data_IF_296732870166
#
_entry.id   IF_296732870166
#
_cell.length_a   1.000
_cell.length_b   1.000
_cell.length_c   1.000
_cell.angle_alpha   90.00
_cell.angle_beta   90.00
_cell.angle_gamma   90.00
#
_symmetry.space_group_name_H-M   'P 1'
#
loop_
_entity.id
_entity.type
_entity.pdbx_description
1 polymer ?
#
# COMPACT_ATOMS: atom_id res chain seq x y z
N UNK A 1 17.99 -6.75 6.67
CA UNK A 1 16.77 -6.95 5.52
C UNK A 1 15.85 -6.55 6.23
N UNK A 2 15.29 -5.75 5.55
CA UNK A 2 13.44 -4.85 6.40
C UNK A 2 12.92 -6.33 6.23
N UNK A 3 11.60 -6.59 7.38
CA UNK A 3 10.91 -7.56 7.52
C UNK A 3 9.29 -6.60 6.81
N UNK A 4 9.05 -7.43 5.86
CA UNK A 4 7.58 -6.68 5.19
C UNK A 4 5.76 -6.88 6.19
N UNK A 5 6.76 -7.52 7.11
CA UNK A 5 5.40 -7.81 8.18
C UNK A 5 5.50 -7.13 9.84
N UNK A 6 6.32 -5.78 9.48
CA UNK A 6 6.39 -5.34 11.26
C UNK A 6 5.06 -5.02 11.55
N UNK A 7 5.00 -4.53 12.64
CA UNK A 7 3.64 -3.75 12.84
C UNK A 7 3.35 -2.51 12.51
N UNK A 8 4.51 -1.78 12.27
CA UNK A 8 4.43 -0.51 11.82
C UNK A 8 4.27 -0.25 10.41
N UNK A 9 3.66 -1.60 9.84
CA UNK A 9 3.44 -1.30 8.51
C UNK A 9 1.51 -0.99 8.52
N UNK A 10 1.25 0.30 8.00
CA UNK A 10 -0.08 1.43 8.08
C UNK A 10 -0.91 0.63 6.51
N UNK A 11 -0.18 -0.02 5.34
CA UNK A 11 -0.76 -0.41 4.54
C UNK A 11 0.05 -1.37 3.39
N UNK A 12 -0.68 -1.98 2.87
CA UNK A 12 -0.15 -2.55 1.67
C UNK A 12 -1.15 -2.49 0.32
N UNK A 13 -0.50 -2.06 -0.75
CA UNK A 13 -1.18 -1.57 -2.08
C UNK A 13 -0.43 -2.15 -3.11
N UNK A 14 -1.38 -2.17 -4.17
CA UNK A 14 -0.70 -2.66 -5.55
C UNK A 14 -1.51 -2.02 -6.55
N UNK A 15 -0.37 -1.79 -7.97
CA UNK A 15 -1.12 -1.15 -9.19
C UNK A 15 -0.92 -2.56 -10.16
N UNK A 16 -1.62 -2.75 -11.53
CA UNK A 16 -1.42 -3.56 -12.53
C UNK A 16 -1.36 -2.61 -13.81
N UNK A 17 -1.96 -1.63 -13.66
CA UNK A 17 -2.45 -0.35 -14.75
C UNK A 17 -1.87 0.63 -14.98
N UNK A 18 -1.04 1.03 -13.63
CA UNK A 18 -0.28 2.86 -13.35
C UNK A 18 1.09 2.60 -12.95
N UNK A 19 1.47 3.60 -13.08
CA UNK A 19 3.09 3.22 -12.13
C UNK A 19 3.11 3.11 -10.96
N UNK A 20 3.98 2.96 -10.27
CA UNK A 20 4.34 3.07 -8.82
C UNK A 20 4.10 4.81 -8.62
N UNK A 21 4.99 5.69 -9.37
CA UNK A 21 4.66 7.08 -9.25
C UNK A 21 3.80 7.96 -9.23
N UNK A 22 2.89 6.71 -10.40
CA UNK A 22 1.05 7.77 -10.51
C UNK A 22 0.34 7.32 -8.93
N UNK A 23 0.75 6.39 -8.40
CA UNK A 23 0.03 5.67 -7.55
C UNK A 23 0.09 6.23 -6.53
N UNK A 24 1.37 6.64 -5.88
CA UNK A 24 1.92 7.25 -4.59
C UNK A 24 1.52 8.75 -5.12
N UNK A 25 1.53 9.25 -6.13
CA UNK A 25 1.28 10.32 -6.15
C UNK A 25 -0.57 10.78 -5.66
N UNK A 26 -1.32 9.89 -6.04
CA UNK A 26 -2.72 9.67 -5.80
C UNK A 26 -2.76 9.74 -4.48
N UNK A 27 -2.39 9.07 -4.14
CA UNK A 27 -1.63 8.48 -2.22
C UNK A 27 -1.60 10.18 -1.65
N UNK A 28 -0.79 10.66 -1.87
CA UNK A 28 0.25 11.78 -1.59
C UNK A 28 -1.06 12.86 -1.62
N UNK A 29 -1.87 13.21 -2.89
CA UNK A 29 -2.91 13.95 -3.00
C UNK A 29 -3.88 13.49 -2.08
N UNK A 30 -4.27 12.89 -1.70
CA UNK A 30 -5.48 12.41 -0.74
C UNK A 30 -4.64 12.75 0.59
N UNK A 31 -3.80 12.18 1.07
CA UNK A 31 -3.40 12.09 2.30
C UNK A 31 -3.21 13.55 2.91
N UNK A 32 -2.51 14.35 1.95
CA UNK A 32 -1.78 15.49 2.68
C UNK A 32 -2.58 16.62 1.51
N UNK A 33 -3.37 16.76 0.60
CA UNK A 33 -3.77 17.63 0.17
C UNK A 33 -5.39 17.62 0.16
N UNK A 34 -5.84 16.43 0.54
CA UNK A 34 -7.32 15.97 0.91
C UNK A 34 -8.16 16.16 -0.64
N UNK A 35 -7.53 15.31 -1.86
CA UNK A 35 -8.21 15.52 -2.95
C UNK A 35 -8.39 13.58 -2.88
N UNK A 36 -9.46 13.85 -3.70
CA UNK A 36 -10.26 12.26 -3.82
C UNK A 36 -9.31 11.58 -5.07
N UNK A 37 -9.03 10.14 -4.94
CA UNK A 37 -8.01 9.49 -5.97
C UNK A 37 -7.65 8.20 -5.11
N UNK A 38 -7.55 7.81 -3.72
CA UNK A 38 -7.25 7.24 -2.89
C UNK A 38 -7.59 6.63 -1.77
N UNK A 39 -8.32 5.86 -1.73
CA UNK A 39 -9.11 5.53 0.14
C UNK A 39 -8.10 5.09 0.69
N UNK A 40 -6.88 4.51 0.67
CA UNK A 40 -5.94 4.36 2.30
C UNK A 40 -4.94 5.83 1.93
N UNK A 41 -4.94 6.75 1.41
CA UNK A 41 -4.58 8.34 1.66
C UNK A 41 -5.60 8.67 2.24
N UNK A 42 -6.79 8.71 2.11
CA UNK A 42 -7.89 9.41 3.26
C UNK A 42 -8.00 9.10 4.29
N UNK A 43 -7.87 7.25 4.41
CA UNK A 43 -7.62 6.88 5.42
C UNK A 43 -6.27 7.50 6.39
N UNK A 44 -5.39 7.61 5.64
CA UNK A 44 -3.87 8.09 6.37
C UNK A 44 -4.55 9.79 6.91
N UNK A 45 -4.81 10.28 5.88
CA UNK A 45 -4.99 11.77 6.81
C UNK A 45 -6.26 11.84 8.12
N UNK A 46 -7.39 11.11 7.99
CA UNK A 46 -8.08 10.80 8.79
C UNK A 46 -7.64 10.28 9.76
N UNK A 47 -6.62 9.25 10.64
CA UNK A 47 -5.88 8.59 11.30
C UNK A 47 -4.45 8.88 11.74
N UNK A 48 -3.97 9.68 11.00
CA UNK A 48 -2.75 10.11 11.12
C UNK A 48 -2.75 11.61 11.57
N UNK A 49 -2.76 12.52 10.29
CA UNK A 49 -3.24 13.75 9.72
C UNK A 49 -1.99 14.50 9.84
N UNK A 50 -0.92 13.97 10.04
CA UNK A 50 0.73 14.54 9.75
C UNK A 50 1.20 15.29 8.34
N UNK A 51 2.33 15.87 8.50
CA UNK A 51 3.01 15.93 7.18
C UNK A 51 3.82 14.68 6.56
N UNK A 52 3.71 13.62 7.30
CA UNK A 52 4.22 12.33 6.43
C UNK A 52 5.79 12.10 6.75
N UNK A 53 6.52 12.90 7.23
CA UNK A 53 7.96 12.93 8.04
C UNK A 53 8.27 11.71 8.43
N UNK A 54 7.65 10.81 9.11
CA UNK A 54 7.75 10.03 9.15
C UNK A 54 7.05 8.56 8.74
N UNK A 55 6.64 8.75 7.06
CA UNK A 55 6.22 7.61 6.38
C UNK A 55 7.30 7.87 5.88
N UNK A 56 7.69 5.82 5.55
CA UNK A 56 8.62 5.42 4.86
C UNK A 56 7.78 4.52 3.80
N UNK A 57 8.28 4.39 2.77
CA UNK A 57 7.77 3.67 1.60
C UNK A 57 9.01 2.56 0.85
N UNK A 58 8.30 1.16 0.70
CA UNK A 58 9.08 0.63 0.10
C UNK A 58 8.28 -0.35 -1.30
N UNK A 59 9.01 -0.72 -2.12
CA UNK A 59 8.02 -1.41 -3.60
C UNK A 59 9.08 -2.27 -3.84
N UNK A 60 8.30 -3.19 -4.44
CA UNK A 60 8.22 -4.39 -5.34
C UNK A 60 8.01 -4.66 -6.70
N UNK A 61 8.76 -3.66 -7.45
CA UNK A 61 9.09 -4.20 -8.81
C UNK A 61 8.72 -5.82 -9.11
N UNK A 62 7.78 -5.64 -10.10
CA UNK A 62 7.44 -7.37 -11.03
C UNK A 62 8.30 -7.35 -11.99
N UNK A 63 9.28 -8.21 -12.45
CA UNK A 63 9.59 -7.98 -13.88
C UNK A 63 9.87 -9.50 -14.22
N UNK A 64 10.12 -9.87 -15.88
CA UNK A 64 10.30 -10.82 -15.96
C UNK A 64 9.22 -11.97 -15.67
N UNK A 65 8.28 -11.79 -15.73
CA UNK A 65 6.85 -12.53 -15.93
C UNK A 65 6.30 -12.13 -17.36
N UNK A 66 5.92 -13.01 -17.91
CA UNK A 66 4.80 -12.58 -19.19
C UNK A 66 3.34 -11.86 -18.32
N UNK A 67 3.28 -10.63 -19.70
CA UNK A 67 2.20 -9.39 -19.60
C UNK A 67 0.95 -9.91 -18.80
N UNK A 68 0.33 -11.45 -19.47
CA UNK A 68 -1.09 -11.83 -18.64
C UNK A 68 -0.87 -12.52 -17.38
N UNK A 69 0.71 -12.61 -16.76
CA UNK A 69 0.61 -13.58 -15.49
C UNK A 69 0.79 -12.39 -14.55
N UNK A 70 1.18 -11.18 -15.04
CA UNK A 70 2.22 -10.00 -13.96
C UNK A 70 0.93 -9.16 -12.94
N UNK A 71 -0.12 -9.01 -13.88
CA UNK A 71 -1.19 -8.59 -12.87
C UNK A 71 -1.42 -9.77 -11.40
N UNK A 72 -1.63 -10.83 -12.02
CA UNK A 72 -2.52 -12.02 -11.24
C UNK A 72 -1.50 -12.05 -9.99
N UNK A 73 0.26 -11.86 -10.35
CA UNK A 73 0.98 -12.17 -9.62
C UNK A 73 1.03 -11.09 -8.46
N UNK A 74 1.22 -9.58 -8.71
CA UNK A 74 0.86 -8.28 -7.98
C UNK A 74 0.13 -8.58 -6.97
N UNK A 75 -1.37 -9.09 -7.46
CA UNK A 75 -2.75 -9.13 -6.40
C UNK A 75 -2.43 -10.10 -5.71
N UNK A 76 -2.21 -11.26 -6.21
CA UNK A 76 -1.71 -12.16 -5.07
C UNK A 76 -0.66 -11.85 -4.18
N UNK A 77 0.45 -11.55 -4.54
CA UNK A 77 1.66 -11.07 -3.60
C UNK A 77 0.53 -10.19 -2.37
N UNK A 78 -0.17 -8.78 -2.87
CA UNK A 78 -0.70 -7.88 -1.73
C UNK A 78 -1.69 -8.52 -0.82
N UNK A 79 -2.37 -9.70 -1.87
CA UNK A 79 -3.40 -10.12 -0.93
C UNK A 79 -2.54 -10.74 0.61
N UNK A 80 -1.47 -11.65 -0.08
CA UNK A 80 -0.89 -12.90 0.99
C UNK A 80 -0.08 -12.27 1.71
N UNK A 81 0.09 -10.82 1.45
CA UNK A 81 0.93 -9.94 2.63
C UNK A 81 0.02 -9.27 3.68
N UNK A 82 -1.13 -8.96 2.72
CA UNK A 82 -1.96 -7.87 4.29
C UNK A 82 -2.83 -9.65 4.97
N UNK A 83 -3.08 -10.84 4.30
CA UNK A 83 -3.39 -11.75 4.86
C UNK A 83 -2.43 -12.35 6.11
N UNK A 84 -0.96 -12.72 5.52
CA UNK A 84 -0.13 -12.83 7.03
C UNK A 84 0.30 -11.81 7.87
N UNK A 85 0.04 -10.61 7.69
CA UNK A 85 0.02 -9.50 8.88
C UNK A 85 -1.04 -9.85 10.01
N UNK A 86 -2.23 -9.94 9.33
CA UNK A 86 -3.81 -10.27 9.66
C UNK A 86 -3.28 -11.44 11.06
N UNK A 87 -2.86 -12.51 10.09
CA UNK A 87 -2.45 -13.98 11.07
C UNK A 87 -1.03 -13.44 12.32
N UNK A 88 -0.05 -12.15 11.90
CA UNK A 88 0.48 -12.22 13.15
C UNK A 88 0.25 -11.17 14.15
N UNK A 89 -0.68 -10.42 13.78
CA UNK A 89 -1.08 -9.14 14.37
C UNK A 89 -2.63 -8.81 14.64
N UNK A 90 -3.48 -10.07 14.61
CA UNK A 90 -4.74 -10.48 14.56
C UNK A 90 -5.53 -8.96 14.21
N UNK A 91 -5.01 -7.94 13.04
CA UNK A 91 -5.18 -6.71 12.89
C UNK A 91 -5.56 -6.21 11.59
N UNK A 92 -5.96 -5.92 10.48
CA UNK A 92 -5.76 -5.17 9.26
C UNK A 92 -4.84 -4.11 9.59
N UNK A 93 -3.75 -3.80 8.18
CA UNK A 93 -3.19 -3.06 8.21
C UNK A 93 -4.37 -1.56 8.47
N UNK A 94 -3.89 -0.55 9.52
CA UNK A 94 -5.05 0.76 9.67
C UNK A 94 -5.71 1.30 8.28
N UNK A 95 -4.61 1.40 7.13
CA UNK A 95 -5.08 2.27 6.18
C UNK A 95 -5.02 1.35 4.47
N UNK A 96 -5.69 -0.19 5.30
CA UNK A 96 -6.27 -0.95 4.64
C UNK A 96 -7.64 -1.41 5.02
N UNK A 97 -8.33 -0.67 5.74
CA UNK A 97 -9.37 -0.87 6.44
C UNK A 97 -10.72 -0.31 5.22
N UNK A 98 -11.66 -0.80 4.46
CA UNK A 98 -12.93 -0.93 3.88
C UNK A 98 -13.75 -0.14 4.73
#
# INVERSE_FOLDING_TARGET
MACPLTEEIIYFGETCSQTLSTRWNQFNRSAFLGKDGHSGGWTYREEFGDEGHSLYVAAFPVDGLPDELQPHFIRFVERKLIWEYILKWERTPVCNRK
#
